data_IF_542357801331
#
_entry.id   IF_542357801331
#
_cell.length_a   1.000
_cell.length_b   1.000
_cell.length_c   1.000
_cell.angle_alpha   90.00
_cell.angle_beta   90.00
_cell.angle_gamma   90.00
#
_symmetry.space_group_name_H-M   'P 1'
#
loop_
_entity.id
_entity.type
_entity.pdbx_description
1 polymer ?
#
# COMPACT_ATOMS: atom_id res chain seq x y z
N UNK A 1 0.91 29.81 -3.49
CA UNK A 1 0.26 28.54 -3.98
C UNK A 1 -0.53 27.80 -2.50
N UNK A 2 -1.49 27.94 -2.56
CA UNK A 2 -1.80 27.14 -0.97
C UNK A 2 -1.78 25.67 -1.41
N UNK A 3 -0.93 25.20 -0.30
CA UNK A 3 -1.25 23.88 -0.74
C UNK A 3 -1.15 23.07 0.33
N UNK A 4 -2.83 24.11 1.06
CA UNK A 4 -3.33 23.72 2.54
C UNK A 4 -4.48 23.59 2.29
N UNK A 5 -5.18 24.01 1.02
CA UNK A 5 -6.28 23.57 0.46
C UNK A 5 -6.86 22.16 0.64
N UNK A 6 -7.76 21.69 1.69
CA UNK A 6 -8.29 20.64 1.69
C UNK A 6 -8.16 19.67 0.48
N UNK A 7 -7.94 18.22 0.58
CA UNK A 7 -8.26 17.53 -0.86
C UNK A 7 -9.27 16.43 -0.61
N UNK A 8 -10.44 17.11 -1.33
CA UNK A 8 -11.31 16.19 -1.05
C UNK A 8 -11.09 15.64 -2.07
N UNK A 9 -10.72 13.67 -1.70
CA UNK A 9 -10.11 12.75 -2.46
C UNK A 9 -11.66 11.94 -3.26
N UNK A 10 -12.82 12.10 -2.48
CA UNK A 10 -13.88 11.79 -3.34
C UNK A 10 -14.55 12.23 -4.65
N UNK A 11 -13.51 13.78 -4.82
CA UNK A 11 -13.86 14.44 -6.21
C UNK A 11 -12.47 14.70 -6.89
N UNK A 12 -11.57 13.58 -6.39
CA UNK A 12 -10.41 13.69 -7.44
C UNK A 12 -10.75 12.64 -7.94
N UNK A 13 -10.08 12.66 -9.62
CA UNK A 13 -10.31 11.02 -10.06
C UNK A 13 -9.06 10.93 -9.88
N UNK A 14 -9.53 8.98 -9.57
CA UNK A 14 -9.01 7.96 -9.19
C UNK A 14 -8.40 6.98 -10.23
N UNK A 15 -7.57 6.53 -9.87
CA UNK A 15 -7.35 4.87 -10.55
C UNK A 15 -7.00 4.04 -9.71
N UNK A 16 -7.62 3.26 -10.36
CA UNK A 16 -7.85 1.79 -9.56
C UNK A 16 -6.32 0.94 -9.47
N UNK A 17 -5.97 0.84 -8.01
CA UNK A 17 -4.64 0.41 -8.20
C UNK A 17 -4.96 -1.27 -8.06
N UNK A 18 -4.21 -2.36 -9.03
CA UNK A 18 -4.32 -3.35 -9.01
C UNK A 18 -3.47 -4.06 -8.32
N UNK A 19 -2.46 -3.65 -7.90
CA UNK A 19 -1.32 -4.15 -7.17
C UNK A 19 -0.56 -2.98 -6.40
N UNK A 20 0.29 -3.51 -5.34
CA UNK A 20 0.94 -2.56 -4.67
C UNK A 20 2.04 -3.40 -4.56
N UNK A 21 3.26 -3.20 -4.64
CA UNK A 21 4.44 -3.89 -4.25
C UNK A 21 5.52 -2.86 -2.95
N UNK A 22 5.71 -4.08 -2.28
CA UNK A 22 6.64 -3.39 -0.68
C UNK A 22 7.70 -3.99 -0.61
N UNK A 23 8.87 -3.38 -0.64
CA UNK A 23 10.16 -3.56 0.08
C UNK A 23 11.04 -2.63 0.50
N UNK A 24 11.84 -3.26 1.74
CA UNK A 24 12.42 -1.94 2.11
C UNK A 24 14.05 -2.50 2.23
N UNK A 25 14.55 -1.58 2.57
CA UNK A 25 15.98 -1.68 2.78
C UNK A 25 16.41 -0.99 4.87
N UNK A 26 17.40 -1.00 4.67
CA UNK A 26 17.89 -0.17 6.13
C UNK A 26 17.86 1.25 6.41
N UNK A 27 17.63 1.98 4.50
CA UNK A 27 17.22 3.25 4.76
C UNK A 27 15.93 3.91 4.80
N UNK A 28 15.28 2.79 3.80
CA UNK A 28 13.86 3.57 3.20
C UNK A 28 12.57 2.49 3.20
N UNK A 29 11.88 2.79 3.20
CA UNK A 29 10.80 1.58 2.46
C UNK A 29 10.70 1.92 1.08
N UNK A 30 10.17 0.99 -0.03
CA UNK A 30 9.62 0.94 -1.02
C UNK A 30 8.31 0.66 -1.44
N UNK A 31 7.43 1.63 -2.25
CA UNK A 31 6.22 1.28 -2.58
C UNK A 31 6.49 1.58 -4.11
N UNK A 32 5.70 0.53 -4.43
CA UNK A 32 5.17 0.78 -6.29
C UNK A 32 3.44 0.06 -6.20
N UNK A 33 3.63 1.48 -7.12
CA UNK A 33 1.61 0.63 -7.15
C UNK A 33 1.51 0.41 -8.55
N UNK A 34 0.79 -0.37 -8.90
CA UNK A 34 0.73 -0.83 -9.90
C UNK A 34 -0.97 -0.72 -10.49
N UNK A 35 -0.40 0.21 -11.74
CA UNK A 35 -2.07 0.93 -12.31
C UNK A 35 -2.01 0.24 -14.05
N UNK A 36 -2.72 -1.00 -14.31
CA UNK A 36 -2.45 -1.30 -15.77
C UNK A 36 -0.82 -1.80 -15.86
N UNK A 37 -0.15 -1.20 -16.91
CA UNK A 37 0.84 -1.61 -17.27
C UNK A 37 1.69 -1.22 -16.88
N UNK A 38 1.56 0.13 -15.95
CA UNK A 38 2.35 1.13 -15.04
C UNK A 38 2.51 1.02 -14.12
N UNK A 39 4.21 1.41 -13.42
CA UNK A 39 4.42 1.21 -12.34
C UNK A 39 5.13 2.68 -11.77
N UNK A 40 3.98 3.12 -10.45
CA UNK A 40 4.95 4.23 -10.05
C UNK A 40 5.50 4.03 -8.43
N UNK A 41 6.60 4.21 -8.55
CA UNK A 41 7.49 3.81 -7.27
C UNK A 41 7.47 4.82 -6.50
N UNK A 42 7.69 4.48 -5.13
CA UNK A 42 7.63 5.81 -4.17
C UNK A 42 8.70 5.56 -3.40
N UNK A 43 9.46 6.17 -2.62
CA UNK A 43 10.12 5.84 -1.34
C UNK A 43 9.98 6.71 -0.09
N UNK A 44 9.37 5.82 1.02
CA UNK A 44 8.99 6.22 2.24
C UNK A 44 10.28 6.62 2.97
N UNK A 45 10.23 6.97 3.94
CA UNK A 45 11.12 7.31 5.24
C UNK A 45 10.71 6.46 6.21
N UNK A 46 11.33 5.29 6.90
CA UNK A 46 10.79 4.21 7.90
C UNK A 46 9.48 4.79 9.12
N UNK A 47 9.83 6.09 9.10
CA UNK A 47 8.66 6.93 10.27
C UNK A 47 8.08 6.87 9.61
N UNK A 48 7.50 7.05 8.23
CA UNK A 48 6.27 7.82 7.41
C UNK A 48 5.33 6.38 7.45
N UNK A 49 6.64 5.57 7.28
CA UNK A 49 6.28 4.41 6.90
C UNK A 49 5.14 3.86 7.67
N UNK A 50 5.70 3.62 8.69
CA UNK A 50 4.74 3.43 10.35
C UNK A 50 3.77 4.36 10.73
N UNK A 51 3.93 5.51 10.11
CA UNK A 51 2.63 6.14 10.42
C UNK A 51 1.93 5.74 9.41
N UNK A 52 2.09 5.88 7.72
CA UNK A 52 1.02 4.87 6.78
C UNK A 52 0.23 4.06 7.23
N UNK A 53 1.22 2.60 7.56
CA UNK A 53 0.53 2.01 8.33
C UNK A 53 -0.53 1.81 9.19
N UNK A 54 -0.22 2.58 10.46
CA UNK A 54 -1.05 2.81 11.38
C UNK A 54 -2.33 3.60 10.93
N UNK A 55 -2.60 4.10 10.08
CA UNK A 55 -3.33 5.11 9.57
C UNK A 55 -4.17 4.10 8.82
N UNK A 56 -3.57 3.43 8.40
CA UNK A 56 -4.48 2.89 7.09
C UNK A 56 -4.84 1.58 7.82
N UNK A 57 -4.19 1.06 9.02
CA UNK A 57 -4.72 -0.08 10.00
C UNK A 57 -6.14 0.52 10.46
N UNK A 58 -6.21 2.06 10.84
CA UNK A 58 -7.17 2.27 11.52
C UNK A 58 -8.26 2.86 10.44
N UNK A 59 -8.29 3.01 9.75
CA UNK A 59 -9.19 3.08 8.62
C UNK A 59 -9.97 1.98 8.20
N UNK A 60 -9.45 1.13 7.43
CA UNK A 60 -9.74 -0.47 7.37
C UNK A 60 -10.70 -0.54 8.59
N UNK A 61 -10.00 -0.57 10.23
CA UNK A 61 -11.10 -1.08 10.99
C UNK A 61 -12.22 0.30 10.79
N UNK A 62 -11.99 1.35 10.48
CA UNK A 62 -13.31 2.37 11.19
C UNK A 62 -14.42 1.84 9.64
N UNK A 63 -13.68 1.74 8.32
CA UNK A 63 -14.89 0.91 8.00
C UNK A 63 -15.47 -0.42 7.78
N UNK A 64 -14.40 -1.28 8.37
CA UNK A 64 -15.47 -2.33 8.33
C UNK A 64 -16.23 -1.90 9.72
N UNK A 65 -16.25 -1.20 11.08
CA UNK A 65 -17.42 -0.80 11.38
C UNK A 65 -18.70 -0.52 11.04
N UNK A 66 -18.39 0.29 10.18
CA UNK A 66 -19.43 1.05 9.29
C UNK A 66 -20.04 0.15 8.58
N UNK A 67 -19.44 -0.20 7.62
CA UNK A 67 -20.02 -1.33 6.61
C UNK A 67 -20.10 -2.65 6.80
N UNK A 68 -18.84 -3.25 6.46
CA UNK A 68 -19.14 -4.62 6.49
C UNK A 68 -17.56 -4.98 6.93
N UNK A 69 -17.47 -6.40 7.34
CA UNK A 69 -16.10 -6.53 7.35
C UNK A 69 -15.88 -6.92 5.86
N UNK A 70 -14.68 -7.28 6.07
CA UNK A 70 -13.58 -7.08 4.75
C UNK A 70 -13.02 -8.30 4.53
N UNK A 71 -13.37 -9.18 3.70
CA UNK A 71 -12.62 -10.32 3.16
C UNK A 71 -11.40 -10.21 2.87
N UNK A 72 -10.55 -10.71 3.04
CA UNK A 72 -9.26 -10.75 2.67
C UNK A 72 -8.80 -11.76 1.40
N UNK A 73 -9.39 -12.64 1.52
CA UNK A 73 -9.05 -13.76 0.55
C UNK A 73 -9.35 -12.88 -0.75
N UNK A 74 -8.54 -13.02 -1.58
CA UNK A 74 -8.35 -12.16 -3.20
C UNK A 74 -7.63 -13.60 -4.04
N UNK A 75 -7.92 -13.74 -5.17
CA UNK A 75 -7.56 -14.42 -6.63
C UNK A 75 -6.09 -13.84 -6.20
N UNK A 76 -5.76 -12.83 -6.42
CA UNK A 76 -4.42 -11.69 -6.54
C UNK A 76 -3.94 -11.44 -5.45
N UNK A 77 -2.75 -12.12 -4.49
CA UNK A 77 -2.48 -11.41 -3.60
C UNK A 77 -2.02 -9.84 -3.45
N UNK A 78 -2.43 -9.10 -3.00
CA UNK A 78 -2.24 -7.76 -2.53
C UNK A 78 -2.43 -6.95 -1.39
N UNK A 79 -1.54 -6.52 -0.77
CA UNK A 79 -0.07 -5.99 -1.52
C UNK A 79 0.89 -7.28 -1.76
N UNK A 80 1.66 -7.13 -2.36
CA UNK A 80 3.11 -8.57 -2.48
C UNK A 80 4.11 -7.52 -1.97
N UNK A 81 4.83 -8.58 -1.71
CA UNK A 81 6.46 -8.30 -1.44
C UNK A 81 7.41 -8.50 -2.79
N UNK A 82 7.95 -7.18 -2.50
CA UNK A 82 9.11 -7.35 -3.52
C UNK A 82 9.74 -8.74 -3.55
N UNK A 83 9.94 -9.57 -3.14
CA UNK A 83 10.82 -10.68 -3.00
C UNK A 83 9.48 -12.03 -4.17
N UNK A 84 8.50 -11.21 -3.51
CA UNK A 84 7.49 -12.21 -4.19
C UNK A 84 7.76 -12.14 -6.13
N UNK A 85 8.11 -11.25 -6.56
CA UNK A 85 7.78 -11.28 -7.99
C UNK A 85 9.58 -11.36 -8.90
N UNK A 86 10.24 -11.73 -8.15
CA UNK A 86 12.20 -11.91 -8.34
C UNK A 86 12.17 -13.29 -8.64
N UNK A 87 12.92 -13.81 -8.70
CA UNK A 87 13.68 -15.21 -8.71
C UNK A 87 14.15 -15.58 -7.73
N UNK A 88 14.14 -14.44 -7.09
CA UNK A 88 14.34 -14.44 -5.51
C UNK A 88 14.03 -15.48 -4.55
N UNK A 89 14.60 -16.82 -4.01
CA UNK A 89 13.81 -17.71 -3.50
C UNK A 89 13.08 -16.75 -2.45
N UNK A 90 12.29 -17.19 -2.05
CA UNK A 90 11.75 -17.00 -0.82
C UNK A 90 11.76 -17.43 1.01
N UNK A 91 11.76 -16.11 0.92
CA UNK A 91 12.96 -16.09 2.69
C UNK A 91 11.92 -16.82 3.32
N UNK A 92 12.46 -17.47 4.53
CA UNK A 92 11.47 -18.41 5.06
C UNK A 92 10.63 -17.42 6.12
N UNK A 93 9.38 -18.46 6.68
CA UNK A 93 8.31 -17.65 6.87
C UNK A 93 8.69 -16.95 8.25
N UNK A 94 8.39 -15.53 8.25
CA UNK A 94 8.83 -15.08 9.11
C UNK A 94 7.98 -15.37 10.75
N UNK A 95 8.36 -15.48 11.57
CA UNK A 95 7.36 -16.67 12.48
C UNK A 95 6.87 -15.40 13.65
#
# INVERSE_FOLDING_TARGET
>A
MDQHQPLDLAQVPKQLCENVLIGFNGESFMMGMVVGNNLAPYALTPEHAKRLAKLLAEKVALFEKQFRPIDEEQKIPSPMQISDLGGTPPEPPQA
#
